data_IF_242251814864
#
_entry.id   IF_242251814864
#
_cell.length_a   1.000
_cell.length_b   1.000
_cell.length_c   1.000
_cell.angle_alpha   90.00
_cell.angle_beta   90.00
_cell.angle_gamma   90.00
#
_symmetry.space_group_name_H-M   'P 1'
#
loop_
_entity.id
_entity.type
_entity.pdbx_description
1 polymer ?
#
# COMPACT_ATOMS: atom_id res chain seq x y z
N UNK A 1 -14.17 -2.00 16.60
CA UNK A 1 -13.40 -1.19 16.32
C UNK A 1 -14.53 -1.16 14.89
N UNK A 2 -14.53 0.35 14.51
CA UNK A 2 -15.37 0.96 13.48
C UNK A 2 -13.86 0.75 12.15
N UNK A 3 -14.44 0.81 10.98
CA UNK A 3 -13.91 0.65 9.66
C UNK A 3 -13.30 1.63 9.97
N UNK A 4 -13.73 2.77 9.49
CA UNK A 4 -12.86 3.89 9.82
C UNK A 4 -11.69 4.40 10.74
N UNK A 5 -11.61 3.75 12.32
CA UNK A 5 -10.84 4.09 12.48
C UNK A 5 -9.41 3.21 12.00
N UNK A 6 -9.74 2.07 11.90
CA UNK A 6 -8.25 1.01 11.64
C UNK A 6 -7.93 1.67 10.04
N UNK A 7 -8.63 2.56 8.90
CA UNK A 7 -8.50 3.07 8.22
C UNK A 7 -7.39 4.56 8.11
N UNK A 8 -7.46 5.27 9.25
CA UNK A 8 -6.93 6.28 9.70
C UNK A 8 -6.16 5.83 10.27
N UNK A 9 -5.88 5.01 11.56
CA UNK A 9 -4.78 4.61 12.12
C UNK A 9 -3.54 4.18 10.78
N UNK A 10 -4.00 3.28 9.64
CA UNK A 10 -3.23 2.91 8.75
C UNK A 10 -2.18 3.86 7.74
N UNK A 11 -3.54 4.75 7.33
CA UNK A 11 -2.69 6.26 6.63
C UNK A 11 -1.51 7.29 7.40
N UNK A 12 -2.29 7.28 9.13
CA UNK A 12 -1.40 7.63 9.97
C UNK A 12 0.12 7.16 10.31
N UNK A 13 -0.02 6.08 9.97
CA UNK A 13 1.28 5.16 9.95
C UNK A 13 1.96 4.86 9.04
N UNK A 14 1.53 5.43 7.56
CA UNK A 14 2.13 5.27 6.16
C UNK A 14 2.64 7.07 6.26
N UNK A 15 2.05 7.69 6.37
CA UNK A 15 2.58 9.04 6.62
C UNK A 15 3.30 9.23 7.52
N UNK A 16 3.87 8.79 8.70
CA UNK A 16 5.02 9.06 9.52
C UNK A 16 5.64 8.29 9.17
N UNK A 17 5.99 7.05 8.32
CA UNK A 17 6.50 6.01 8.18
C UNK A 17 7.86 7.00 7.26
N UNK A 18 9.32 7.25 7.54
CA UNK A 18 10.62 7.47 6.19
C UNK A 18 10.22 6.93 5.22
N UNK A 19 9.15 6.99 3.94
CA UNK A 19 9.30 6.25 2.96
C UNK A 19 9.35 7.28 1.60
N UNK A 20 9.89 7.11 0.41
CA UNK A 20 9.58 7.76 -0.30
C UNK A 20 8.66 8.61 -0.80
N UNK A 21 8.36 9.71 -1.46
CA UNK A 21 7.00 10.34 -1.76
C UNK A 21 6.21 9.44 -3.01
N UNK A 22 7.00 8.91 -3.81
CA UNK A 22 6.00 7.74 -4.38
C UNK A 22 5.78 6.65 -3.72
N UNK A 23 6.70 5.63 -2.80
CA UNK A 23 6.06 5.02 -2.08
C UNK A 23 4.76 5.31 -1.02
N UNK A 24 5.23 6.18 -0.27
CA UNK A 24 3.71 6.96 0.48
C UNK A 24 2.40 7.09 -0.69
N UNK A 25 2.61 7.46 -1.77
CA UNK A 25 1.21 7.68 -2.68
C UNK A 25 0.57 5.79 -3.04
N UNK A 26 1.50 5.06 -3.49
CA UNK A 26 1.03 4.06 -3.51
C UNK A 26 0.77 3.26 -2.29
N UNK A 27 1.38 3.21 -0.91
CA UNK A 27 0.37 2.75 -0.01
C UNK A 27 -0.76 3.56 0.56
N UNK A 28 -0.95 4.51 -0.31
CA UNK A 28 -2.24 5.50 0.51
C UNK A 28 -3.04 4.55 -0.70
N UNK A 29 -2.98 5.14 -1.60
CA UNK A 29 -4.13 4.34 -2.80
C UNK A 29 -4.22 2.32 -2.91
N UNK A 30 -3.21 1.88 -2.29
CA UNK A 30 -3.55 0.76 -1.86
C UNK A 30 -4.47 0.12 -1.26
N UNK A 31 -4.39 1.18 0.20
CA UNK A 31 -5.69 1.60 0.97
C UNK A 31 -6.77 1.96 0.77
N UNK A 32 -6.56 3.48 0.00
CA UNK A 32 -8.17 3.77 -0.31
C UNK A 32 -8.98 3.55 -1.36
N UNK A 33 -8.17 2.97 -2.46
CA UNK A 33 -9.15 2.32 -3.81
C UNK A 33 -9.13 0.71 -3.95
N UNK A 34 -8.79 0.15 -2.49
CA UNK A 34 -9.33 -0.92 -2.44
C UNK A 34 -10.91 -1.56 -2.32
N UNK A 35 -11.34 -2.76 -2.49
CA UNK A 35 -12.77 -2.42 -3.05
C UNK A 35 -13.34 -3.14 -1.34
N UNK A 36 -12.68 -3.39 -0.15
CA UNK A 36 -12.94 -3.25 1.00
C UNK A 36 -11.37 -2.86 1.41
N UNK A 37 -11.64 -1.38 1.72
CA UNK A 37 -10.38 -0.51 2.49
C UNK A 37 -9.80 -1.40 4.23
N UNK A 38 -10.74 -2.02 5.11
CA UNK A 38 -10.71 -1.76 6.06
C UNK A 38 -9.57 -3.25 6.03
N UNK A 39 -9.37 -4.07 4.95
CA UNK A 39 -8.35 -5.23 4.92
C UNK A 39 -7.36 -4.88 4.46
N UNK A 40 -6.72 -4.11 3.48
CA UNK A 40 -5.72 -3.46 3.40
C UNK A 40 -4.94 -2.47 4.72
N UNK A 41 -5.82 -2.09 5.11
CA UNK A 41 -5.60 -0.83 6.20
C UNK A 41 -4.95 -1.83 7.72
N UNK A 42 -6.25 -2.56 7.81
CA UNK A 42 -5.70 -3.77 8.68
C UNK A 42 -4.29 -4.54 8.41
N UNK A 43 -4.06 -5.00 7.23
CA UNK A 43 -2.87 -5.61 6.48
C UNK A 43 -1.33 -5.05 7.16
N UNK A 44 -1.39 -3.49 6.76
CA UNK A 44 -0.32 -2.44 6.67
C UNK A 44 -0.48 -2.16 8.11
N UNK A 45 -1.53 -2.29 8.85
CA UNK A 45 -1.37 -1.76 10.44
C UNK A 45 -0.43 -3.07 11.52
N UNK A 46 -0.98 -4.77 10.39
CA UNK A 46 -0.26 -5.88 11.47
C UNK A 46 1.10 -6.13 10.99
N UNK A 47 1.46 -5.44 9.54
CA UNK A 47 3.04 -5.95 9.31
C UNK A 47 3.49 -4.84 9.78
N UNK A 48 3.10 -3.68 9.51
CA UNK A 48 3.83 -2.04 9.71
C UNK A 48 4.38 -2.13 11.18
N UNK A 49 3.09 -3.04 12.51
CA UNK A 49 3.34 -2.67 14.00
C UNK A 49 4.35 -3.93 14.31
N UNK A 50 4.81 -4.56 13.40
CA UNK A 50 5.68 -5.86 14.10
C UNK A 50 6.91 -5.62 14.38
N UNK A 51 7.60 -4.34 14.54
CA UNK A 51 8.83 -4.22 15.18
C UNK A 51 8.57 -2.66 15.64
N UNK A 52 10.16 -2.20 15.20
CA UNK A 52 11.12 -1.18 15.80
C UNK A 52 10.51 0.23 14.70
N UNK A 53 10.89 1.29 14.53
CA UNK A 53 10.90 1.99 13.21
C UNK A 53 11.76 1.49 12.42
N UNK A 54 13.21 1.39 12.15
CA UNK A 54 13.26 0.40 10.78
C UNK A 54 12.95 -0.55 10.53
N UNK A 55 12.24 -1.57 11.19
CA UNK A 55 11.14 -2.66 10.94
C UNK A 55 9.89 -2.08 10.00
N UNK A 56 9.30 -1.22 10.81
CA UNK A 56 8.43 -0.44 9.93
C UNK A 56 8.40 -0.35 8.66
N UNK A 57 10.17 0.80 7.81
CA UNK A 57 9.83 0.86 6.75
C UNK A 57 9.69 -0.18 6.30
N UNK A 58 10.88 -1.18 6.57
CA UNK A 58 11.25 -2.16 5.65
C UNK A 58 9.67 -3.27 5.74
N UNK A 59 9.27 -3.04 6.89
CA UNK A 59 7.82 -3.89 6.26
C UNK A 59 7.02 -3.34 5.23
N UNK A 60 6.59 -1.87 5.54
CA UNK A 60 5.82 -1.24 4.45
C UNK A 60 7.12 -1.59 2.94
N UNK A 61 8.42 -1.46 2.74
CA UNK A 61 8.80 -1.64 1.53
C UNK A 61 8.38 -3.34 1.17
N UNK A 62 8.73 -4.08 2.29
CA UNK A 62 7.79 -5.61 1.62
C UNK A 62 6.31 -5.53 1.03
N UNK A 63 5.52 -4.90 1.72
CA UNK A 63 3.95 -4.29 1.14
C UNK A 63 4.02 -4.38 -0.42
N UNK A 64 4.91 -3.61 -0.95
CA UNK A 64 5.51 -2.68 -1.52
C UNK A 64 5.56 -3.39 -2.56
N UNK A 65 6.61 -4.66 -2.46
CA UNK A 65 7.08 -5.73 -3.12
C UNK A 65 5.93 -6.41 -3.61
N UNK A 66 5.56 -7.06 -2.34
CA UNK A 66 4.68 -8.40 -2.67
C UNK A 66 3.36 -8.19 -3.44
N UNK A 67 3.22 -6.75 -3.37
CA UNK A 67 1.95 -6.18 -4.27
C UNK A 67 2.62 -5.68 -6.10
N UNK A 68 3.52 -5.72 -6.23
CA UNK A 68 4.87 -5.51 -7.50
C UNK A 68 4.62 -6.76 -7.86
N UNK A 69 4.26 -8.04 -7.12
CA UNK A 69 4.46 -9.42 -7.19
C UNK A 69 3.50 -9.95 -7.52
N UNK A 70 2.06 -9.69 -6.85
CA UNK A 70 0.90 -9.56 -7.10
C UNK A 70 0.25 -9.67 -8.98
N UNK A 71 1.02 -8.11 -8.88
CA UNK A 71 0.71 -7.44 -10.40
C UNK A 71 1.03 -8.04 -11.48
N UNK A 72 3.01 -8.30 -11.29
CA UNK A 72 3.28 -9.02 -12.61
C UNK A 72 2.64 -10.29 -12.81
N UNK A 73 1.96 -11.30 -11.68
CA UNK A 73 1.41 -13.18 -11.91
C UNK A 73 0.02 -12.70 -12.43
N UNK A 74 -0.69 -10.93 -12.44
CA UNK A 74 -1.85 -10.52 -12.78
C UNK A 74 -1.84 -10.30 -14.21
N UNK A 75 -0.23 -9.86 -14.74
CA UNK A 75 -0.20 -9.55 -15.89
C UNK A 75 0.18 -10.39 -16.82
N UNK A 76 -0.15 -11.29 -16.62
CA UNK A 76 -0.08 -12.23 -17.66
C UNK A 76 -1.17 -13.10 -18.17
N UNK A 77 -2.30 -13.23 -19.01
CA UNK A 77 -2.26 -11.75 -19.98
C UNK A 77 -3.56 -10.86 -20.27
N UNK A 78 -3.51 -9.93 -19.37
CA UNK A 78 -4.53 -8.43 -19.43
C UNK A 78 -3.79 -7.16 -19.31
N UNK A 79 -3.03 -7.15 -20.33
CA UNK A 79 -1.79 -5.71 -20.50
C UNK A 79 -3.13 -4.69 -20.39
N UNK A 80 -4.18 -4.88 -20.44
CA UNK A 80 -4.88 -3.00 -20.50
C UNK A 80 -4.92 -2.32 -19.15
N UNK A 81 -5.15 -2.78 -18.02
CA UNK A 81 -5.69 -1.89 -16.95
C UNK A 81 -4.44 -1.22 -16.16
N UNK A 82 -3.58 -2.27 -15.91
CA UNK A 82 -2.47 -1.74 -14.84
C UNK A 82 -1.35 -0.60 -15.17
N UNK A 83 -1.36 -0.73 -16.67
CA UNK A 83 -0.69 0.64 -17.38
C UNK A 83 -1.63 1.62 -17.42
N UNK A 84 -2.96 2.04 -18.08
CA UNK A 84 -3.48 2.79 -17.13
C UNK A 84 -3.45 3.60 -15.95
N UNK A 85 -3.56 2.75 -14.79
CA UNK A 85 -3.56 2.91 -13.44
C UNK A 85 -2.17 3.89 -13.34
N UNK A 86 -1.04 2.81 -13.31
CA UNK A 86 0.57 3.55 -13.37
C UNK A 86 0.32 4.80 -13.94
N UNK A 87 -0.03 4.90 -14.91
CA UNK A 87 0.06 6.64 -16.30
C UNK A 87 -1.18 7.42 -15.70
N UNK A 88 -1.81 7.15 -14.58
CA UNK A 88 -2.53 8.02 -14.33
C UNK A 88 -2.16 8.67 -13.29
N UNK A 89 -1.41 7.84 -11.84
CA UNK A 89 -1.23 7.83 -10.56
C UNK A 89 0.31 8.17 -10.18
N UNK A 90 0.65 7.88 -11.80
CA UNK A 90 2.58 8.42 -11.37
C UNK A 90 2.87 9.66 -12.37
N UNK A 91 2.34 10.52 -12.20
CA UNK A 91 3.32 11.46 -13.09
C UNK A 91 5.06 11.84 -13.78
N UNK A 92 5.11 11.56 -14.59
CA UNK A 92 6.70 11.93 -14.66
C UNK A 92 7.63 12.93 -14.10
#
# INVERSE_FOLDING_TARGET
>A
MSSGTILQQALSLVESADLEHTEHQLLTLFIEDAVDPARPAKYVLDRGSAGGASSREHSLRLIKNDWRRLLARREHPLDGYFRNFLSKTIPC
#
